data_IF_361992837562
#
_entry.id   IF_361992837562
#
_cell.length_a   1.000
_cell.length_b   1.000
_cell.length_c   1.000
_cell.angle_alpha   90.00
_cell.angle_beta   90.00
_cell.angle_gamma   90.00
#
_symmetry.space_group_name_H-M   'P 1'
#
loop_
_entity.id
_entity.type
_entity.pdbx_description
1 polymer ?
#
# COMPACT_ATOMS: atom_id res chain seq x y z
N UNK A 1 8.58 5.59 -18.75
CA UNK A 1 7.79 6.10 -17.82
C UNK A 1 7.93 5.88 -16.44
N UNK A 2 8.14 6.16 -15.61
CA UNK A 2 8.57 6.64 -14.35
C UNK A 2 7.31 5.56 -13.41
N UNK A 3 7.71 5.12 -12.63
CA UNK A 3 7.14 4.44 -11.43
C UNK A 3 6.10 5.34 -10.79
N UNK A 4 4.40 5.46 -10.64
CA UNK A 4 3.96 6.39 -9.85
C UNK A 4 4.59 5.99 -8.10
N UNK A 5 4.88 7.53 -8.15
CA UNK A 5 5.40 7.61 -6.30
C UNK A 5 4.39 7.79 -5.71
N UNK A 6 4.66 6.69 -4.81
CA UNK A 6 3.81 6.11 -3.48
C UNK A 6 3.84 6.91 -2.68
N UNK A 7 2.93 7.57 -1.79
CA UNK A 7 2.71 8.25 -0.93
C UNK A 7 3.36 7.58 0.22
N UNK A 8 4.10 8.51 1.05
CA UNK A 8 4.48 8.23 2.30
C UNK A 8 3.49 7.58 3.44
N UNK A 9 3.01 6.43 3.78
CA UNK A 9 1.93 5.33 4.34
C UNK A 9 1.86 6.84 5.91
N UNK A 10 3.11 7.00 6.37
CA UNK A 10 3.22 8.46 7.82
C UNK A 10 2.20 9.26 7.26
N UNK A 11 1.95 10.05 6.10
CA UNK A 11 1.15 10.60 5.49
C UNK A 11 -0.17 10.44 5.68
N UNK A 12 -0.89 9.12 5.99
CA UNK A 12 -2.23 8.97 5.72
C UNK A 12 -2.60 8.36 6.97
N UNK A 13 -3.94 8.69 7.39
CA UNK A 13 -4.85 7.39 8.70
C UNK A 13 -4.86 6.18 7.90
N UNK A 14 -4.80 4.84 8.82
CA UNK A 14 -4.68 3.76 8.44
C UNK A 14 -6.00 3.24 7.34
N UNK A 15 -7.13 4.21 8.10
CA UNK A 15 -8.37 3.49 6.29
C UNK A 15 -8.20 4.22 5.83
N UNK A 16 -7.22 5.55 5.12
CA UNK A 16 -7.26 6.48 3.95
C UNK A 16 -6.13 5.49 3.47
N UNK A 17 -5.03 4.61 4.51
CA UNK A 17 -3.32 4.14 3.42
C UNK A 17 -4.34 2.98 3.20
N UNK A 18 -5.52 2.10 4.07
CA UNK A 18 -6.35 0.99 3.32
C UNK A 18 -6.98 1.01 1.97
N UNK A 19 -7.75 2.50 1.71
CA UNK A 19 -8.51 2.78 0.78
C UNK A 19 -7.14 2.83 -0.12
N UNK A 20 -6.60 3.73 -0.21
CA UNK A 20 -5.62 4.29 -1.35
C UNK A 20 -4.59 3.20 -1.97
N UNK A 21 -4.10 1.85 -1.36
CA UNK A 21 -3.83 0.70 -1.29
C UNK A 21 -4.59 -0.12 -2.46
N UNK A 22 -6.26 -0.40 -1.80
CA UNK A 22 -7.44 -1.15 -2.57
C UNK A 22 -7.68 -0.30 -3.81
N UNK A 23 -7.32 1.11 -4.07
CA UNK A 23 -7.72 1.65 -5.28
C UNK A 23 -6.32 1.45 -6.47
N UNK A 24 -5.02 1.70 -6.22
CA UNK A 24 -3.69 1.12 -6.50
C UNK A 24 -3.96 0.04 -7.06
N UNK A 25 -3.91 -0.85 -6.15
CA UNK A 25 -4.25 -2.61 -6.24
C UNK A 25 -5.34 -2.51 -7.96
N UNK A 26 -6.19 -2.31 -7.88
CA UNK A 26 -7.47 -2.31 -8.53
C UNK A 26 -6.94 -1.59 -10.28
N UNK A 27 -6.19 -0.39 -9.45
CA UNK A 27 -5.99 0.25 -11.25
C UNK A 27 -4.67 -0.17 -11.66
N UNK A 28 -3.42 -1.38 -11.02
CA UNK A 28 -2.43 -2.06 -11.44
C UNK A 28 -2.92 -3.27 -11.99
N UNK A 29 -3.93 -4.00 -11.70
CA UNK A 29 -4.61 -5.22 -12.27
C UNK A 29 -5.26 -4.99 -13.44
N UNK A 30 -5.83 -3.55 -13.90
CA UNK A 30 -6.73 -3.48 -14.55
C UNK A 30 -5.48 -3.05 -16.02
N UNK A 31 -4.25 -3.01 -15.80
CA UNK A 31 -3.01 -3.08 -17.13
C UNK A 31 -3.04 -4.33 -17.61
N UNK A 32 -3.00 -4.35 -18.38
CA UNK A 32 -2.76 -5.83 -19.67
C UNK A 32 -1.45 -6.37 -19.22
N UNK A 33 -1.40 -7.58 -18.87
CA UNK A 33 -0.02 -8.34 -18.40
C UNK A 33 1.03 -8.09 -19.72
N UNK A 34 2.30 -7.64 -19.20
CA UNK A 34 3.32 -7.61 -20.16
C UNK A 34 3.69 -5.94 -20.97
N UNK A 35 2.32 -5.16 -20.12
CA UNK A 35 2.74 -3.49 -20.11
C UNK A 35 3.74 -3.36 -19.36
N UNK A 36 4.77 -2.36 -19.61
CA UNK A 36 6.30 -1.65 -19.53
C UNK A 36 5.75 -1.39 -17.68
N UNK A 37 6.16 -1.25 -16.92
CA UNK A 37 6.38 -0.79 -16.10
C UNK A 37 5.34 -1.35 -14.71
N UNK A 38 4.55 -2.11 -15.27
CA UNK A 38 3.09 -2.71 -14.89
C UNK A 38 4.14 -3.88 -13.52
N UNK A 39 5.51 -4.43 -13.73
CA UNK A 39 5.89 -5.45 -12.35
C UNK A 39 7.14 -4.60 -11.51
N UNK A 40 6.98 -3.40 -12.07
CA UNK A 40 7.60 -2.51 -11.65
C UNK A 40 6.87 -1.71 -10.41
N UNK A 41 5.20 -1.14 -10.41
CA UNK A 41 4.30 -0.87 -10.10
C UNK A 41 4.15 -1.85 -8.96
N UNK A 42 3.66 -3.15 -9.73
CA UNK A 42 2.98 -4.32 -8.50
C UNK A 42 4.39 -4.31 -7.06
N UNK A 43 5.82 -4.97 -7.76
CA UNK A 43 6.30 -4.53 -6.23
C UNK A 43 6.58 -3.07 -5.96
N UNK A 44 6.54 -2.28 -5.85
CA UNK A 44 6.16 -1.00 -5.10
C UNK A 44 4.70 -1.40 -4.21
N UNK A 45 3.88 -1.84 -5.02
CA UNK A 45 2.75 -2.05 -3.86
C UNK A 45 3.10 -3.27 -2.93
N UNK A 46 3.63 -3.78 -3.59
CA UNK A 46 4.25 -5.19 -2.21
C UNK A 46 4.64 -4.51 -1.37
N UNK A 47 5.70 -3.82 -1.53
CA UNK A 47 6.35 -2.72 -0.01
C UNK A 47 5.80 -2.19 0.57
N UNK A 48 4.56 -1.22 -0.20
CA UNK A 48 3.62 -0.63 0.69
C UNK A 48 2.46 -1.63 1.33
N UNK A 49 2.33 -2.47 0.70
CA UNK A 49 1.17 -3.58 1.74
C UNK A 49 1.96 -3.98 2.76
N UNK A 50 3.50 -4.13 2.69
CA UNK A 50 4.15 -4.85 3.98
C UNK A 50 4.54 -3.19 4.85
N UNK A 51 4.47 -2.09 4.63
CA UNK A 51 4.63 -1.16 5.74
C UNK A 51 2.79 -1.07 6.50
N UNK A 52 2.04 -1.14 5.26
CA UNK A 52 0.56 -0.80 5.67
C UNK A 52 0.32 -2.20 7.15
N UNK A 53 0.76 -3.05 6.65
CA UNK A 53 0.76 -4.18 7.76
C UNK A 53 1.40 -3.57 8.93
N UNK A 54 2.54 -3.80 8.98
CA UNK A 54 3.20 -3.65 10.44
C UNK A 54 2.65 -2.44 10.90
N UNK A 55 2.06 -1.24 10.08
CA UNK A 55 1.17 -0.32 10.85
C UNK A 55 0.28 -0.39 11.79
N UNK A 56 -0.42 -1.46 10.97
CA UNK A 56 -1.93 -2.25 11.56
C UNK A 56 -1.34 -3.13 12.80
N UNK A 57 0.04 -3.99 12.44
CA UNK A 57 -0.02 -4.47 13.52
C UNK A 57 0.52 -3.79 15.62
N UNK A 58 0.95 -2.28 14.86
CA UNK A 58 1.20 -1.86 16.00
C UNK A 58 0.09 -1.13 16.47
N UNK A 59 -0.47 -0.45 15.73
CA UNK A 59 -1.87 -0.06 16.53
C UNK A 59 -2.87 -1.09 16.93
N UNK A 60 -2.43 -2.57 16.51
CA UNK A 60 -3.64 -3.63 17.35
C UNK A 60 -2.25 -4.01 18.65
N UNK A 61 -1.26 -3.86 18.89
CA UNK A 61 -0.48 -3.81 19.83
C UNK A 61 -0.71 -2.82 20.61
N UNK A 62 -1.10 -1.43 20.35
CA UNK A 62 -1.19 -0.22 21.25
C UNK A 62 -2.38 -0.27 21.72
N UNK A 63 -3.58 -0.30 21.28
CA UNK A 63 -4.88 -0.89 21.68
C UNK A 63 -4.67 -2.46 22.57
N UNK A 64 -4.68 -3.01 22.59
CA UNK A 64 -4.21 -4.08 23.16
C UNK A 64 -3.46 -4.49 24.90
N UNK A 65 -2.71 -3.01 25.05
CA UNK A 65 -1.58 -2.81 25.82
C UNK A 65 -2.47 -1.52 26.81
N UNK A 66 -3.73 -1.43 26.36
CA UNK A 66 -4.61 -0.13 26.91
C UNK A 66 -5.59 -0.86 28.09
N UNK A 67 -5.41 -2.01 28.71
CA UNK A 67 -6.37 -2.24 29.20
C UNK A 67 -4.96 -3.27 30.89
#
# INVERSE_FOLDING_TARGET
MSAPQLPDISTLSTVDAIAFYTRQVSEVFAIRPGTPGRSERLAALFEWKRALHERIERERAERGTAL
#
